data_IF_145717393020
#
_entry.id   IF_145717393020
#
_cell.length_a   1.000
_cell.length_b   1.000
_cell.length_c   1.000
_cell.angle_alpha   90.00
_cell.angle_beta   90.00
_cell.angle_gamma   90.00
#
_symmetry.space_group_name_H-M   'P 1'
#
loop_
_entity.id
_entity.type
_entity.pdbx_description
1 polymer ?
#
# COMPACT_ATOMS: atom_id res chain seq x y z
N UNK A 1 -5.08 10.77 -27.72
CA UNK A 1 -4.97 9.55 -27.67
C UNK A 1 -4.57 9.40 -26.04
N UNK A 2 -5.59 9.02 -25.75
CA UNK A 2 -5.90 8.70 -23.73
C UNK A 2 -5.23 7.13 -23.99
N UNK A 3 -4.36 7.05 -23.30
CA UNK A 3 -3.65 6.19 -22.71
C UNK A 3 -4.45 5.02 -21.80
N UNK A 4 -5.08 4.02 -22.17
CA UNK A 4 -5.86 3.25 -21.29
C UNK A 4 -5.21 3.02 -20.30
N UNK A 5 -5.37 2.85 -18.89
CA UNK A 5 -4.58 2.93 -17.91
C UNK A 5 -5.12 1.73 -17.80
N UNK A 6 -4.38 0.83 -17.59
CA UNK A 6 -4.45 -0.89 -17.23
C UNK A 6 -3.83 -1.22 -16.06
N UNK A 7 -4.94 -1.83 -15.19
CA UNK A 7 -4.78 -1.51 -13.52
C UNK A 7 -3.30 -2.41 -13.69
N UNK A 8 -2.77 -2.42 -12.71
CA UNK A 8 -1.23 -3.39 -12.18
C UNK A 8 -1.93 -4.72 -11.29
N UNK A 9 -3.02 -4.57 -11.47
CA UNK A 9 -3.91 -5.59 -10.05
C UNK A 9 -5.36 -6.07 -10.92
N UNK A 10 -5.72 -7.42 -10.98
CA UNK A 10 -6.74 -7.79 -11.46
C UNK A 10 -7.96 -7.53 -10.66
N UNK A 11 -9.01 -6.96 -11.46
CA UNK A 11 -10.22 -6.38 -10.59
C UNK A 11 -11.07 -7.67 -9.89
N UNK A 12 -11.30 -7.25 -8.84
CA UNK A 12 -12.07 -8.19 -7.60
C UNK A 12 -13.11 -9.16 -8.43
N UNK A 13 -12.62 -10.49 -8.72
CA UNK A 13 -13.87 -11.62 -9.22
C UNK A 13 -13.66 -12.31 -7.67
N UNK A 14 -15.02 -12.67 -7.02
CA UNK A 14 -15.64 -14.11 -6.48
C UNK A 14 -14.99 -15.22 -6.31
N UNK A 15 -14.79 -16.10 -7.86
CA UNK A 15 -14.84 -16.84 -7.88
C UNK A 15 -13.13 -17.23 -7.77
N UNK A 16 -11.61 -16.09 -7.93
CA UNK A 16 -10.64 -15.88 -7.64
C UNK A 16 -10.58 -15.67 -6.11
N UNK A 17 -11.34 -15.40 -5.66
CA UNK A 17 -11.11 -15.07 -4.34
C UNK A 17 -10.98 -16.15 -3.42
N UNK A 18 -12.32 -16.69 -3.65
CA UNK A 18 -12.67 -18.00 -3.33
C UNK A 18 -11.49 -19.22 -3.18
N UNK A 19 -10.78 -19.40 -4.49
CA UNK A 19 -9.89 -20.40 -4.80
C UNK A 19 -8.35 -19.89 -3.84
N UNK A 20 -8.15 -18.27 -3.58
CA UNK A 20 -7.34 -18.31 -3.20
C UNK A 20 -7.44 -18.21 -1.21
N UNK A 21 -8.80 -18.31 -1.11
CA UNK A 21 -8.93 -18.43 0.52
C UNK A 21 -8.92 -20.31 0.53
N UNK A 22 -9.25 -20.98 -0.19
CA UNK A 22 -9.09 -22.16 -0.05
C UNK A 22 -7.83 -22.94 -0.31
N UNK A 23 -7.11 -22.25 -0.93
CA UNK A 23 -5.23 -22.51 -1.34
C UNK A 23 -4.95 -22.49 0.04
N UNK A 24 -5.18 -21.34 1.14
CA UNK A 24 -4.50 -21.11 2.37
C UNK A 24 -5.37 -21.09 4.05
N UNK A 25 -6.90 -22.07 3.26
CA UNK A 25 -7.42 -21.95 4.73
C UNK A 25 -7.13 -23.56 5.62
N UNK A 26 -5.79 -24.09 4.88
CA UNK A 26 -5.27 -25.01 5.77
C UNK A 26 -4.68 -24.84 6.72
N UNK A 27 -3.84 -24.00 6.68
CA UNK A 27 -2.69 -23.37 7.55
C UNK A 27 -2.61 -23.11 8.63
N UNK A 28 -1.72 -22.98 9.36
CA UNK A 28 -1.86 -22.81 10.61
C UNK A 28 -2.08 -20.81 10.84
N UNK A 29 -2.98 -20.23 11.51
CA UNK A 29 -2.96 -18.77 11.28
C UNK A 29 -3.37 -17.69 9.60
N UNK A 30 -4.13 -19.04 9.50
CA UNK A 30 -4.99 -18.43 7.54
C UNK A 30 -5.22 -17.24 7.52
N UNK A 31 -6.26 -16.52 8.33
CA UNK A 31 -6.48 -15.45 8.33
C UNK A 31 -5.56 -14.23 7.65
N UNK A 32 -4.49 -13.94 8.46
CA UNK A 32 -3.66 -13.29 7.72
C UNK A 32 -3.29 -13.94 6.37
N UNK A 33 -2.26 -14.74 6.61
CA UNK A 33 -1.81 -15.44 4.95
C UNK A 33 -2.90 -15.24 3.96
N UNK A 34 -4.25 -15.49 4.25
CA UNK A 34 -5.11 -15.34 3.00
C UNK A 34 -5.55 -13.90 2.52
N UNK A 35 -5.71 -13.05 3.67
CA UNK A 35 -5.98 -11.24 3.70
C UNK A 35 -4.37 -10.87 2.10
N UNK A 36 -3.25 -11.40 2.74
CA UNK A 36 -1.71 -10.84 1.83
C UNK A 36 -1.82 -11.60 0.51
N UNK A 37 -2.39 -12.72 0.47
CA UNK A 37 -2.78 -13.48 -0.99
C UNK A 37 -3.82 -12.18 -1.79
N UNK A 38 -4.79 -12.42 -1.23
CA UNK A 38 -6.10 -11.27 -1.32
C UNK A 38 -5.08 -9.98 -2.08
N UNK A 39 -4.34 -9.31 -0.84
CA UNK A 39 -4.14 -8.23 -1.42
C UNK A 39 -2.85 -7.75 -2.52
N UNK A 40 -2.39 -9.71 -2.66
CA UNK A 40 -1.32 -9.48 -3.71
C UNK A 40 -2.27 -9.67 -5.20
N UNK A 41 -3.37 -10.24 -5.04
CA UNK A 41 -3.85 -10.65 -6.42
C UNK A 41 -4.82 -9.42 -7.05
N UNK A 42 -5.09 -8.75 -5.86
CA UNK A 42 -6.14 -7.19 -6.42
C UNK A 42 -5.63 -6.19 -5.95
N UNK A 43 -4.78 -5.90 -5.28
CA UNK A 43 -4.24 -5.00 -4.93
C UNK A 43 -4.58 -4.25 -3.46
N UNK A 44 -5.17 -4.94 -3.06
CA UNK A 44 -6.36 -4.48 -1.92
C UNK A 44 -7.04 -5.76 -1.57
N UNK A 45 -7.64 -5.87 -0.10
CA UNK A 45 -8.68 -6.85 0.61
C UNK A 45 -10.08 -6.52 0.31
N UNK A 46 -10.70 -6.86 -0.52
CA UNK A 46 -11.82 -6.62 -0.97
C UNK A 46 -12.81 -6.98 0.44
N UNK A 47 -13.85 -5.65 0.71
CA UNK A 47 -14.77 -5.73 1.85
C UNK A 47 -16.21 -7.15 1.48
N UNK A 48 -16.22 -8.16 0.49
CA UNK A 48 -17.24 -9.00 -0.23
C UNK A 48 -15.64 -10.17 0.20
N UNK A 49 -14.32 -9.68 0.30
CA UNK A 49 -13.98 -11.40 0.80
C UNK A 49 -13.95 -11.91 2.26
N UNK A 50 -14.10 -10.62 3.04
CA UNK A 50 -13.95 -11.02 4.73
C UNK A 50 -15.65 -11.87 5.06
N UNK A 51 -16.65 -11.97 4.40
CA UNK A 51 -17.81 -12.95 5.19
C UNK A 51 -17.57 -14.41 4.68
N UNK A 52 -16.25 -14.35 3.03
CA UNK A 52 -15.73 -15.47 2.79
C UNK A 52 -15.02 -16.11 3.09
N UNK A 53 -14.24 -15.39 3.64
CA UNK A 53 -13.19 -15.72 4.61
C UNK A 53 -13.15 -16.32 6.00
N UNK A 54 -14.34 -16.04 6.69
CA UNK A 54 -14.78 -16.00 7.39
C UNK A 54 -15.64 -17.07 7.80
N UNK A 55 -16.16 -17.67 6.54
CA UNK A 55 -17.36 -18.65 6.54
C UNK A 55 -15.93 -19.92 6.46
N UNK A 56 -15.18 -19.77 5.53
CA UNK A 56 -13.75 -21.03 5.28
C UNK A 56 -13.09 -21.44 6.54
N UNK A 57 -12.79 -20.40 7.37
CA UNK A 57 -12.16 -20.38 8.43
C UNK A 57 -12.83 -20.97 9.64
N UNK A 58 -14.38 -20.95 9.88
CA UNK A 58 -15.48 -21.04 11.00
C UNK A 58 -15.16 -19.63 11.80
N UNK A 59 -14.74 -18.71 11.50
CA UNK A 59 -14.79 -17.46 12.22
C UNK A 59 -16.18 -16.84 11.90
N UNK A 60 -16.06 -15.75 12.57
CA UNK A 60 -17.20 -14.30 13.17
C UNK A 60 -16.84 -13.95 11.81
N UNK A 61 -17.42 -12.82 11.05
CA UNK A 61 -17.27 -11.97 10.76
C UNK A 61 -16.18 -10.83 11.11
N UNK A 62 -16.78 -10.43 12.53
CA UNK A 62 -15.81 -9.57 13.25
C UNK A 62 -14.83 -9.91 13.48
N UNK A 63 -14.26 -10.96 13.99
CA UNK A 63 -12.73 -11.58 13.92
C UNK A 63 -11.72 -11.09 12.59
N UNK A 64 -12.79 -11.77 11.80
CA UNK A 64 -12.07 -11.91 10.31
C UNK A 64 -11.43 -9.74 9.67
N UNK A 65 -12.92 -9.22 10.15
CA UNK A 65 -12.85 -7.76 10.06
C UNK A 65 -12.04 -6.93 11.27
N UNK A 66 -11.62 -7.58 12.36
CA UNK A 66 -10.53 -7.19 13.10
C UNK A 66 -9.80 -7.34 12.61
N UNK A 67 -9.63 -8.48 12.41
CA UNK A 67 -7.80 -8.68 12.05
C UNK A 67 -7.31 -7.45 10.64
N UNK A 68 -8.37 -7.39 9.43
CA UNK A 68 -8.32 -6.77 8.29
C UNK A 68 -8.01 -5.15 8.49
N UNK A 69 -8.72 -4.77 10.10
CA UNK A 69 -8.67 -3.28 10.49
C UNK A 69 -7.71 -3.08 11.49
N UNK A 70 -7.24 -3.95 11.71
CA UNK A 70 -5.69 -4.02 13.13
C UNK A 70 -4.77 -3.90 12.07
N UNK A 71 -4.17 -4.20 10.75
CA UNK A 71 -3.12 -4.38 10.72
C UNK A 71 -3.28 -3.28 9.31
N UNK A 72 -2.54 -2.07 9.09
CA UNK A 72 -2.80 -0.91 8.62
C UNK A 72 -1.90 -1.17 7.10
N UNK A 73 -1.42 -2.46 7.16
CA UNK A 73 -0.16 -2.46 5.49
C UNK A 73 -1.94 -3.32 5.15
N UNK A 74 -3.42 -3.28 5.08
CA UNK A 74 -4.18 -3.94 4.58
C UNK A 74 -4.99 -2.84 3.84
N UNK A 75 -4.86 -2.51 2.83
CA UNK A 75 -5.75 -1.78 1.43
C UNK A 75 -7.26 -2.09 1.57
N UNK A 76 -7.99 -0.91 1.65
CA UNK A 76 -9.58 -0.88 1.68
C UNK A 76 -9.78 -0.39 -0.04
N UNK A 77 -8.68 -0.25 -0.35
CA UNK A 77 -8.72 0.08 -2.23
C UNK A 77 -7.50 -0.04 -3.14
N UNK A 78 -7.69 0.06 -4.02
CA UNK A 78 -6.57 -0.42 -4.91
C UNK A 78 -5.70 0.86 -4.53
N UNK A 79 -4.07 0.40 -4.35
CA UNK A 79 -3.65 1.54 -5.02
C UNK A 79 -3.29 2.09 -6.42
N UNK A 80 -2.95 3.48 -6.58
CA UNK A 80 -2.29 3.85 -7.79
C UNK A 80 -1.46 2.61 -8.21
N UNK A 81 -1.34 3.66 -9.46
CA UNK A 81 0.18 2.75 -10.50
C UNK A 81 1.64 2.70 -10.07
N UNK A 82 1.89 3.77 -8.88
CA UNK A 82 2.87 3.64 -8.61
C UNK A 82 2.80 3.99 -6.74
N UNK A 83 3.59 3.20 -6.22
CA UNK A 83 3.61 3.28 -4.65
C UNK A 83 4.44 4.31 -4.23
N UNK A 84 4.55 5.90 -3.64
CA UNK A 84 5.54 6.39 -2.73
C UNK A 84 5.50 6.85 -1.75
N UNK A 85 6.36 6.13 -0.54
CA UNK A 85 6.07 5.75 0.65
C UNK A 85 7.57 6.70 1.05
N UNK A 86 7.15 7.31 2.22
CA UNK A 86 7.77 8.32 2.70
C UNK A 86 8.02 7.77 4.08
N UNK A 87 9.28 8.23 4.71
CA UNK A 87 9.47 7.20 6.42
C UNK A 87 9.38 8.60 6.69
N UNK A 88 8.54 8.42 8.25
CA UNK A 88 8.06 9.27 9.29
C UNK A 88 8.31 8.77 10.17
N UNK A 89 9.17 8.44 10.46
CA UNK A 89 9.80 7.81 12.21
C UNK A 89 11.47 8.65 12.32
N UNK A 90 11.41 8.92 13.71
CA UNK A 90 11.89 9.66 14.31
C UNK A 90 13.42 9.89 13.46
N UNK A 91 14.42 9.33 12.86
CA UNK A 91 15.56 9.65 12.43
C UNK A 91 15.13 10.70 11.14
N UNK A 92 14.14 10.12 10.96
CA UNK A 92 13.67 10.63 9.20
C UNK A 92 13.13 12.37 9.58
N UNK A 93 12.72 12.13 10.81
CA UNK A 93 11.63 13.69 10.64
C UNK A 93 13.00 14.54 11.33
N UNK A 94 14.22 13.88 11.93
CA UNK A 94 15.36 14.29 12.76
C UNK A 94 16.15 15.36 11.43
N UNK A 95 16.04 14.53 10.30
CA UNK A 95 16.81 14.98 9.19
C UNK A 95 15.89 15.51 8.21
N UNK A 96 14.79 15.94 8.56
CA UNK A 96 14.13 17.48 7.94
C UNK A 96 13.08 16.47 6.62
N UNK A 97 12.66 15.11 7.16
CA UNK A 97 11.52 14.24 6.51
C UNK A 97 10.46 15.06 6.18
N UNK A 98 9.65 16.07 7.23
CA UNK A 98 8.75 16.72 7.49
C UNK A 98 8.37 17.54 6.41
N UNK A 99 9.95 18.04 6.03
CA UNK A 99 9.45 19.36 4.99
C UNK A 99 8.96 18.54 3.65
N UNK A 100 10.18 17.65 3.61
CA UNK A 100 9.91 16.48 1.86
C UNK A 100 8.84 16.05 2.34
N UNK A 101 8.19 15.52 3.33
CA UNK A 101 6.38 15.12 2.99
C UNK A 101 5.58 15.98 2.39
N UNK A 102 5.58 17.33 3.26
CA UNK A 102 5.08 18.55 2.45
C UNK A 102 5.23 18.84 1.56
N UNK A 103 6.34 18.81 1.00
CA UNK A 103 6.52 18.91 -0.26
C UNK A 103 5.80 17.99 -1.29
N UNK A 104 6.08 16.72 -1.39
CA UNK A 104 5.51 15.73 -1.83
C UNK A 104 3.85 15.83 -1.55
N UNK A 105 3.32 15.97 -0.89
CA UNK A 105 2.02 16.46 -0.59
C UNK A 105 1.44 17.63 -1.62
N UNK A 106 2.16 18.82 -1.85
CA UNK A 106 1.89 19.47 -2.30
C UNK A 106 2.26 19.60 -3.88
N UNK A 107 3.17 18.75 -3.99
CA UNK A 107 3.58 17.99 -5.67
C UNK A 107 2.24 17.43 -6.23
N UNK A 108 2.13 16.67 -5.70
CA UNK A 108 1.05 15.50 -5.90
C UNK A 108 -0.90 16.24 -5.76
N UNK A 109 -0.42 17.28 -5.19
CA UNK A 109 -1.90 17.57 -4.87
C UNK A 109 -3.05 16.67 -3.94
N UNK A 110 -2.03 15.78 -3.18
CA UNK A 110 -2.74 14.95 -2.37
C UNK A 110 -2.10 14.88 -0.75
N UNK A 111 -2.65 14.64 -0.05
CA UNK A 111 -2.05 14.21 1.41
C UNK A 111 -1.49 12.82 1.61
N UNK A 112 -0.68 12.73 2.87
CA UNK A 112 -0.31 11.47 2.81
C UNK A 112 -1.52 10.47 3.05
N UNK A 113 -1.09 9.38 2.58
CA UNK A 113 -2.30 8.26 3.13
C UNK A 113 -3.38 8.26 1.46
N UNK A 114 -2.94 9.09 0.31
CA UNK A 114 -4.17 8.96 -0.52
C UNK A 114 -3.24 8.85 -2.13
N UNK A 115 -4.54 8.80 -2.84
CA UNK A 115 -3.89 8.24 -4.21
C UNK A 115 -4.42 9.67 -5.02
N UNK A 116 -3.92 10.01 -6.08
CA UNK A 116 -3.47 11.05 -7.27
C UNK A 116 -5.05 10.59 -7.67
N UNK A 117 -6.06 12.34 -7.90
CA UNK A 117 -7.24 11.55 -8.85
C UNK A 117 -7.21 10.84 -10.13
N UNK A 118 -5.84 10.92 -10.39
CA UNK A 118 -5.97 10.43 -11.83
C UNK A 118 -5.02 8.95 -11.68
N UNK A 119 -5.17 8.33 -10.48
CA UNK A 119 -4.95 6.61 -9.86
C UNK A 119 -3.31 6.49 -10.35
N UNK A 120 -2.55 7.41 -10.29
CA UNK A 120 -1.34 7.03 -10.95
C UNK A 120 -0.07 6.67 -9.79
N UNK A 121 -0.62 7.73 -8.38
CA UNK A 121 0.40 7.98 -7.48
C UNK A 121 -0.24 7.68 -5.93
N UNK A 122 -0.07 6.81 -5.41
CA UNK A 122 -0.37 6.75 -4.00
C UNK A 122 0.76 7.09 -2.84
N UNK A 123 0.45 8.15 -2.53
CA UNK A 123 1.29 9.02 -1.27
C UNK A 123 1.11 7.78 0.09
N UNK A 124 2.08 7.30 0.59
CA UNK A 124 1.71 6.48 2.36
C UNK A 124 3.29 6.77 2.78
N UNK A 125 2.46 7.03 3.82
CA UNK A 125 3.81 7.30 5.29
C UNK A 125 4.16 5.49 5.30
N UNK A 126 5.64 5.67 5.91
CA UNK A 126 6.17 4.46 6.35
C UNK A 126 6.65 4.41 7.88
N UNK A 127 6.93 4.30 8.30
CA UNK A 127 7.35 4.09 10.09
C UNK A 127 8.98 3.56 10.31
N UNK A 128 9.72 3.53 9.40
CA UNK A 128 10.78 2.91 9.23
C UNK A 128 11.69 2.20 8.60
N UNK A 129 12.34 2.45 7.20
CA UNK A 129 12.67 1.28 5.93
C UNK A 129 14.06 1.05 6.49
N UNK A 130 14.83 0.71 7.60
CA UNK A 130 16.25 0.27 8.09
C UNK A 130 17.16 1.31 7.47
N UNK A 131 16.81 2.85 6.80
CA UNK A 131 17.74 3.21 6.58
C UNK A 131 18.01 4.62 7.11
N UNK A 132 17.76 4.61 8.87
CA UNK A 132 18.24 5.41 9.59
C UNK A 132 19.42 6.31 9.38
N UNK A 133 20.74 5.47 9.54
CA UNK A 133 21.75 6.13 9.04
C UNK A 133 22.16 7.12 7.86
N UNK A 134 20.92 6.62 6.52
CA UNK A 134 21.21 7.68 5.11
C UNK A 134 19.98 8.26 5.05
N UNK A 135 19.16 9.08 6.46
CA UNK A 135 17.95 9.90 6.48
C UNK A 135 18.03 10.81 6.13
N UNK A 136 17.20 11.60 5.46
CA UNK A 136 15.71 10.68 5.48
C UNK A 136 15.17 9.60 4.00
N UNK A 137 14.32 9.33 4.24
CA UNK A 137 13.82 7.73 3.01
C UNK A 137 13.14 7.81 2.59
N UNK A 138 13.00 7.31 1.40
CA UNK A 138 11.92 6.90 0.93
C UNK A 138 11.91 5.51 0.44
N UNK A 139 10.56 5.48 -0.34
CA UNK A 139 10.36 3.73 -1.11
C UNK A 139 9.47 4.11 -2.56
N UNK A 140 10.25 3.86 -3.25
CA UNK A 140 8.89 3.72 -4.47
C UNK A 140 9.07 1.96 -4.99
N UNK A 141 7.68 1.48 -5.28
CA UNK A 141 7.38 0.75 -6.32
C UNK A 141 8.10 -0.20 -5.53
N UNK A 142 8.59 -0.57 -3.97
CA UNK A 142 9.72 -1.23 -3.27
C UNK A 142 11.47 -0.71 -3.56
N UNK A 143 11.52 -0.07 -3.82
CA UNK A 143 13.04 0.54 -4.52
C UNK A 143 13.08 1.58 -3.31
N UNK A 144 14.37 0.77 -2.68
CA UNK A 144 14.52 1.78 -0.96
C UNK A 144 15.63 3.09 -1.59
N UNK A 145 15.27 4.03 -1.08
CA UNK A 145 16.38 5.55 -1.12
C UNK A 145 16.17 6.46 -0.05
N UNK A 146 17.79 6.18 0.21
CA UNK A 146 18.33 7.12 1.09
C UNK A 146 18.57 8.31 0.40
N UNK A 147 19.28 9.30 2.06
CA UNK A 147 19.59 10.76 1.45
C UNK A 147 19.05 11.20 0.93
N UNK A 148 18.12 11.19 1.07
CA UNK A 148 16.32 11.66 0.70
C UNK A 148 16.78 13.51 0.58
N UNK A 149 17.06 14.30 -0.36
CA UNK A 149 17.10 15.90 -0.56
C UNK A 149 15.58 15.89 -1.57
N UNK A 150 15.43 17.47 -1.64
CA UNK A 150 14.25 18.20 -2.53
C UNK A 150 14.45 17.67 -3.99
N UNK A 151 15.61 17.56 -4.26
CA UNK A 151 16.06 17.47 -5.95
C UNK A 151 15.43 15.68 -6.10
N UNK A 152 16.55 15.06 -5.71
CA UNK A 152 15.57 13.65 -5.69
C UNK A 152 14.39 13.13 -5.31
N UNK A 153 13.48 13.91 -4.13
CA UNK A 153 12.66 14.18 -3.91
C UNK A 153 11.80 13.95 -5.83
N UNK A 154 11.82 15.68 -6.12
CA UNK A 154 11.15 15.91 -7.52
C UNK A 154 11.61 15.05 -8.42
N UNK A 155 12.73 14.40 -8.20
CA UNK A 155 12.91 13.27 -9.06
C UNK A 155 12.25 11.95 -9.87
N UNK A 156 11.39 11.33 -7.82
CA UNK A 156 10.85 10.40 -7.51
C UNK A 156 9.51 11.00 -7.74
N UNK A 157 8.91 11.98 -7.30
CA UNK A 157 7.47 12.29 -8.12
C UNK A 157 7.26 12.77 -9.60
N UNK A 158 7.94 13.20 -10.36
CA UNK A 158 8.62 12.97 -11.65
C UNK A 158 8.02 11.50 -12.33
N UNK A 159 9.13 11.26 -12.08
CA UNK A 159 9.04 9.39 -12.49
C UNK A 159 7.85 8.74 -12.05
N UNK A 160 6.85 8.90 -10.85
CA UNK A 160 6.00 8.12 -10.63
C UNK A 160 4.81 8.87 -11.18
N UNK A 161 4.44 10.02 -12.05
CA UNK A 161 3.74 10.80 -12.31
C UNK A 161 3.94 10.18 -13.73
N UNK A 162 4.85 9.80 -14.59
CA UNK A 162 5.11 9.05 -16.09
C UNK A 162 3.80 8.23 -16.10
#
# INVERSE_FOLDING_TARGET
>A
MTAVFEPCYAPWNETRGAEIIAEHASQEGATLVILHALQEAFGYVPEAAIPMVAQALNLSRAEVHGVFTFYHDFRHKPAGRHVLKLCRAEACQAAGGDALAARAEAKLGVSLGNTTPDDRVTLEPIYCLGLCATAPSAMLDGRLIGRLDQKRLDALVAEAQR
#
